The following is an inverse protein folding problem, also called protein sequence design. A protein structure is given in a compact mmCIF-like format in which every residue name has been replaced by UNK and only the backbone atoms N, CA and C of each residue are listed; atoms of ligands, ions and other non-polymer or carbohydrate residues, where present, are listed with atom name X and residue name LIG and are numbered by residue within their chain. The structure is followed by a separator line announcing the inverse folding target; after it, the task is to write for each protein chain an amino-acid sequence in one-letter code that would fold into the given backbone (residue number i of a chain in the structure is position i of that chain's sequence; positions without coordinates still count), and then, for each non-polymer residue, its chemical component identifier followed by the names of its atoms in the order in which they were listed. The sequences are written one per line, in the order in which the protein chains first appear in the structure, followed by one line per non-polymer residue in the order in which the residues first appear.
data_IF_504108981293
#
_entry.id   IF_504108981293
#
_cell.length_a   1.000
_cell.length_b   1.000
_cell.length_c   1.000
_cell.angle_alpha   90.00
_cell.angle_beta   90.00
_cell.angle_gamma   90.00
#
_symmetry.space_group_name_H-M   'P 1'
#
loop_
_entity.id
_entity.type
_entity.pdbx_description
1 polymer ?
#
# COMPACT_ATOMS: atom_id res chain seq x y z
N UNK A 1 58.79 -27.97 -16.88
CA UNK A 1 58.04 -28.11 -16.42
C UNK A 1 57.20 -26.88 -15.67
N UNK A 2 56.03 -26.31 -16.62
CA UNK A 2 55.92 -24.70 -16.76
C UNK A 2 54.49 -25.17 -15.24
N UNK A 3 54.31 -24.66 -14.29
CA UNK A 3 53.32 -24.35 -13.25
C UNK A 3 52.28 -23.56 -13.56
N UNK A 4 51.51 -23.73 -14.57
CA UNK A 4 50.12 -22.58 -14.45
C UNK A 4 49.16 -22.85 -13.45
N UNK A 5 50.02 -21.53 -13.02
CA UNK A 5 48.99 -20.77 -11.81
C UNK A 5 47.53 -20.38 -12.39
N UNK A 6 46.81 -21.06 -11.99
CA UNK A 6 45.32 -21.00 -12.16
C UNK A 6 44.68 -19.55 -11.14
N UNK A 7 44.86 -18.58 -11.56
CA UNK A 7 43.90 -17.39 -10.93
C UNK A 7 42.46 -17.36 -10.79
N UNK A 8 42.24 -18.39 -10.00
CA UNK A 8 40.83 -18.06 -9.70
C UNK A 8 40.20 -16.43 -9.29
N UNK A 9 40.02 -15.63 -9.95
CA UNK A 9 38.96 -14.68 -10.00
C UNK A 9 37.62 -14.91 -9.55
N UNK A 10 37.80 -14.23 -8.45
CA UNK A 10 36.56 -14.61 -7.88
C UNK A 10 35.81 -13.23 -7.64
N UNK A 11 35.00 -13.45 -8.68
CA UNK A 11 34.06 -12.39 -9.40
C UNK A 11 32.94 -12.26 -7.97
N UNK A 12 33.65 -10.95 -6.75
CA UNK A 12 32.71 -10.89 -5.93
C UNK A 12 31.04 -9.73 -6.41
N UNK A 13 30.17 -10.68 -7.29
CA UNK A 13 28.96 -10.38 -7.29
C UNK A 13 28.39 -9.46 -6.04
N UNK A 14 28.90 -8.25 -5.88
CA UNK A 14 27.92 -7.48 -4.91
C UNK A 14 26.46 -7.44 -5.17
N UNK A 15 25.90 -8.47 -4.39
CA UNK A 15 24.69 -9.35 -4.33
C UNK A 15 24.29 -7.80 -3.14
N UNK A 16 23.52 -6.89 -4.04
CA UNK A 16 23.18 -5.23 -3.06
C UNK A 16 21.67 -6.02 -2.51
N UNK A 17 21.90 -6.01 -1.25
CA UNK A 17 20.91 -6.79 -0.35
C UNK A 17 20.05 -5.35 -0.24
N UNK A 18 19.40 -5.65 -1.14
CA UNK A 18 17.86 -4.49 -1.29
C UNK A 18 17.57 -4.96 0.02
N UNK A 19 17.12 -4.36 1.06
CA UNK A 19 16.18 -4.62 1.96
C UNK A 19 14.56 -3.86 0.95
N UNK A 20 14.09 -5.40 0.51
CA UNK A 20 13.23 -5.07 -0.31
C UNK A 20 12.01 -4.70 0.52
N UNK A 21 11.55 -3.60 0.34
CA UNK A 21 10.37 -2.69 1.31
C UNK A 21 9.07 -3.24 0.05
N UNK A 22 9.15 -4.41 -0.36
CA UNK A 22 8.34 -4.81 -1.51
C UNK A 22 7.00 -5.76 -1.08
N UNK A 23 6.18 -5.59 -1.42
CA UNK A 23 5.17 -6.82 -1.62
C UNK A 23 4.66 -6.70 -2.43
N UNK A 24 2.95 -7.73 -2.59
CA UNK A 24 2.45 -8.07 -3.89
C UNK A 24 0.89 -7.55 -3.80
N UNK A 25 0.35 -6.87 -4.60
CA UNK A 25 -0.95 -6.98 -4.87
C UNK A 25 -1.37 -8.27 -5.80
N UNK A 26 -2.05 -9.01 -5.04
CA UNK A 26 -2.47 -10.19 -5.59
C UNK A 26 -3.65 -10.10 -6.06
N UNK A 27 -4.14 -10.44 -7.13
CA UNK A 27 -5.41 -10.60 -7.65
C UNK A 27 -5.79 -12.46 -7.90
N UNK A 28 -6.96 -13.01 -7.08
CA UNK A 28 -6.92 -14.40 -6.87
C UNK A 28 -8.56 -15.00 -7.36
N UNK A 29 -8.41 -16.11 -7.69
CA UNK A 29 -9.84 -17.28 -7.51
C UNK A 29 -9.98 -17.83 -6.46
N UNK A 30 -11.06 -17.72 -5.89
CA UNK A 30 -11.65 -18.60 -4.71
C UNK A 30 -12.77 -19.70 -5.78
N UNK A 31 -12.32 -20.82 -5.63
CA UNK A 31 -13.70 -21.92 -6.11
C UNK A 31 -14.03 -22.44 -5.21
N UNK A 32 -15.29 -22.12 -4.61
CA UNK A 32 -16.33 -22.82 -3.35
C UNK A 32 -16.32 -24.43 -3.50
N UNK A 33 -16.82 -25.39 -1.98
CA UNK A 33 -17.62 -26.46 -2.74
C UNK A 33 -18.75 -26.72 -3.42
N UNK A 34 -19.01 -25.32 -3.25
CA UNK A 34 -20.68 -25.71 -3.99
C UNK A 34 -20.44 -25.34 -5.29
N UNK A 35 -18.81 -24.73 -6.08
CA UNK A 35 -18.93 -24.27 -7.39
C UNK A 35 -19.04 -23.36 -7.90
N UNK A 36 -19.12 -22.51 -7.29
CA UNK A 36 -18.69 -20.85 -6.92
C UNK A 36 -17.34 -20.51 -7.76
N UNK A 37 -17.40 -19.56 -7.85
CA UNK A 37 -16.38 -18.92 -8.39
C UNK A 37 -16.22 -17.45 -8.02
N UNK A 38 -15.20 -17.32 -6.97
CA UNK A 38 -15.42 -15.52 -6.73
C UNK A 38 -14.02 -14.98 -6.84
N UNK A 39 -13.62 -13.56 -7.32
CA UNK A 39 -12.56 -13.24 -7.39
C UNK A 39 -11.86 -12.49 -6.26
N UNK A 40 -10.97 -12.64 -5.75
CA UNK A 40 -10.32 -12.01 -4.38
C UNK A 40 -8.93 -10.60 -4.89
N UNK A 41 -8.85 -9.81 -3.91
CA UNK A 41 -7.72 -9.39 -3.72
C UNK A 41 -6.94 -9.20 -2.45
N UNK A 42 -5.56 -9.17 -2.43
CA UNK A 42 -4.64 -8.69 -1.24
C UNK A 42 -3.54 -8.07 -1.41
N UNK A 43 -3.20 -7.73 -0.55
CA UNK A 43 -1.76 -7.99 -0.37
C UNK A 43 -1.06 -8.04 0.53
N UNK A 44 0.12 -8.27 0.33
CA UNK A 44 0.73 -9.70 1.57
C UNK A 44 2.42 -8.88 1.06
N UNK A 45 3.20 -8.57 1.95
CA UNK A 45 4.69 -8.51 1.97
C UNK A 45 4.97 -9.38 1.11
N UNK A 46 6.88 -9.14 0.64
CA UNK A 46 7.13 -10.29 -0.35
C UNK A 46 7.68 -11.47 0.52
N UNK A 47 8.02 -11.00 2.30
CA UNK A 47 8.99 -11.92 2.93
C UNK A 47 7.51 -12.68 3.85
N UNK A 48 6.64 -12.72 3.45
CA UNK A 48 5.16 -14.02 3.49
C UNK A 48 4.60 -14.47 2.79
N UNK A 49 5.57 -14.44 1.64
CA UNK A 49 5.00 -15.18 0.52
C UNK A 49 6.34 -16.47 -0.11
N UNK A 50 6.07 -17.56 -0.03
CA UNK A 50 7.23 -18.39 -0.61
C UNK A 50 6.43 -18.90 -2.14
N UNK A 51 7.22 -18.17 -2.89
CA UNK A 51 6.92 -18.08 -4.45
C UNK A 51 6.82 -19.66 -4.70
N UNK A 52 7.63 -20.58 -4.50
CA UNK A 52 7.73 -21.87 -4.85
C UNK A 52 6.27 -22.57 -4.47
N UNK A 53 5.15 -22.13 -3.39
CA UNK A 53 4.51 -22.37 -3.06
C UNK A 53 3.19 -21.99 -3.61
N UNK A 54 2.72 -21.19 -3.88
CA UNK A 54 1.87 -20.29 -4.66
C UNK A 54 1.05 -20.95 -5.62
N UNK A 55 0.97 -22.16 -5.86
CA UNK A 55 -0.01 -22.99 -6.51
C UNK A 55 -0.43 -24.22 -5.86
N UNK A 56 -0.27 -24.22 -4.30
CA UNK A 56 -0.66 -24.72 -3.12
C UNK A 56 -2.06 -23.93 -2.42
N UNK A 57 -3.01 -24.66 -3.03
CA UNK A 57 -4.43 -24.20 -2.21
C UNK A 57 -4.44 -23.92 -0.25
N UNK A 58 -3.88 -25.06 -0.13
CA UNK A 58 -3.47 -25.01 1.92
C UNK A 58 -2.49 -24.11 2.11
N UNK A 59 -1.53 -24.04 1.53
CA UNK A 59 -0.55 -23.01 1.57
C UNK A 59 -1.33 -21.33 2.05
N UNK A 60 -1.92 -20.98 0.38
CA UNK A 60 -2.57 -19.73 -0.15
C UNK A 60 -3.82 -19.56 1.02
N UNK A 61 -4.11 -20.61 1.63
CA UNK A 61 -5.64 -20.43 2.54
C UNK A 61 -4.65 -19.39 3.89
N UNK A 62 -4.04 -19.70 3.98
CA UNK A 62 -2.66 -18.98 5.10
C UNK A 62 -1.78 -17.69 4.64
N UNK A 63 -1.52 -17.79 3.67
CA UNK A 63 -0.21 -17.08 2.97
C UNK A 63 -1.35 -15.24 2.44
N UNK A 64 -2.29 -15.88 2.21
CA UNK A 64 -2.87 -14.42 1.49
C UNK A 64 -4.32 -13.84 3.01
N UNK A 65 -4.02 -14.20 4.18
CA UNK A 65 -4.74 -14.19 5.32
C UNK A 65 -4.38 -13.39 5.57
N UNK A 66 -4.85 -12.02 5.57
CA UNK A 66 -4.31 -10.56 6.17
C UNK A 66 -5.14 -10.45 7.48
N UNK A 67 -5.17 -11.37 8.84
CA UNK A 67 -5.71 -11.60 9.85
C UNK A 67 -4.69 -10.95 10.98
N UNK A 68 -3.23 -10.71 10.64
CA UNK A 68 -2.35 -10.60 11.63
C UNK A 68 -2.43 -10.10 12.68
N UNK A 69 -3.55 -8.53 12.56
CA UNK A 69 -3.49 -8.18 14.04
C UNK A 69 -4.89 -9.00 14.99
N UNK A 70 -5.78 -9.94 14.10
CA UNK A 70 -7.00 -10.43 14.62
C UNK A 70 -6.62 -12.43 14.70
N UNK A 71 -5.62 -12.64 15.18
CA UNK A 71 -5.55 -14.00 15.36
C UNK A 71 -6.51 -14.80 16.29
N UNK A 72 -7.99 -14.30 16.08
CA UNK A 72 -8.78 -14.83 17.03
C UNK A 72 -9.53 -15.73 16.24
N UNK A 73 -9.91 -15.74 14.51
CA UNK A 73 -10.82 -16.14 13.51
C UNK A 73 -9.48 -16.72 12.54
N UNK A 74 -9.31 -17.82 12.82
CA UNK A 74 -8.56 -19.20 12.42
C UNK A 74 -9.47 -19.43 11.03
N UNK A 75 -10.48 -20.04 11.17
CA UNK A 75 -11.03 -20.59 10.17
C UNK A 75 -11.35 -20.25 8.84
N UNK A 76 -11.14 -18.56 8.84
CA UNK A 76 -11.31 -17.71 7.62
C UNK A 76 -10.43 -17.48 6.98
N UNK A 77 -10.30 -17.06 5.60
CA UNK A 77 -9.65 -16.55 4.42
C UNK A 77 -10.86 -15.29 4.44
N UNK A 78 -9.65 -14.05 4.98
CA UNK A 78 -10.26 -12.38 4.52
C UNK A 78 -9.03 -12.07 3.43
N UNK A 79 -10.52 -11.25 2.38
CA UNK A 79 -10.03 -10.97 1.35
C UNK A 79 -10.63 -9.63 0.57
N UNK A 80 -10.37 -8.58 -0.27
CA UNK A 80 -11.16 -7.91 0.06
C UNK A 80 -11.83 -8.21 -2.14
N UNK A 81 -12.96 -7.37 -1.99
CA UNK A 81 -13.93 -7.90 -3.49
C UNK A 81 -13.09 -7.07 -4.57
N UNK A 82 -12.98 -5.79 -4.33
CA UNK A 82 -12.73 -4.56 -5.15
C UNK A 82 -10.74 -3.72 -4.86
N UNK A 83 -10.22 -4.23 -5.78
CA UNK A 83 -8.93 -3.16 -6.12
C UNK A 83 -9.27 -2.16 -7.07
N UNK A 84 -9.12 -1.10 -6.35
CA UNK A 84 -9.24 0.45 -6.64
C UNK A 84 -7.65 0.94 -7.37
N UNK A 85 -7.74 0.99 -9.05
CA UNK A 85 -6.15 1.71 -9.10
C UNK A 85 -6.29 3.36 -9.64
N UNK A 86 -5.71 3.92 -9.13
CA UNK A 86 -5.27 5.82 -8.73
C UNK A 86 -4.17 5.69 -9.41
N UNK A 87 -4.18 7.02 -10.62
CA UNK A 87 -2.97 7.32 -11.34
C UNK A 87 -3.04 8.52 -10.76
N UNK A 88 -1.48 8.94 -10.63
CA UNK A 88 -1.27 10.32 -9.95
C UNK A 88 -0.08 10.64 -10.83
N UNK A 89 0.52 11.89 -10.61
CA UNK A 89 1.20 13.07 -10.98
C UNK A 89 1.88 13.37 -9.16
N UNK A 90 2.97 12.76 -9.09
CA UNK A 90 3.86 12.70 -7.87
C UNK A 90 4.10 14.70 -7.51
N UNK A 91 3.45 14.82 -6.08
CA UNK A 91 3.93 16.13 -5.77
C UNK A 91 5.02 15.94 -4.19
N UNK A 92 5.51 17.25 -4.79
CA UNK A 92 7.45 17.43 -3.80
C UNK A 92 7.91 17.03 -4.25
N UNK A 93 9.50 16.25 -3.91
CA UNK A 93 10.56 16.38 -4.80
C UNK A 93 10.60 15.93 -5.95
N UNK A 94 9.96 14.63 -6.60
CA UNK A 94 9.78 13.99 -7.53
C UNK A 94 9.02 14.41 -8.49
N UNK A 95 8.83 15.45 -8.17
CA UNK A 95 7.41 15.95 -8.77
C UNK A 95 7.19 16.19 -10.40
N UNK A 96 6.26 15.73 -10.48
CA UNK A 96 5.63 15.12 -12.06
C UNK A 96 6.03 13.63 -12.35
N UNK A 97 6.11 12.79 -11.58
CA UNK A 97 6.29 11.52 -12.62
C UNK A 97 5.31 10.90 -11.97
N UNK A 98 4.65 10.10 -13.13
CA UNK A 98 3.21 9.73 -13.20
C UNK A 98 3.74 8.05 -12.61
N UNK A 99 2.29 8.20 -11.55
CA UNK A 99 2.98 6.55 -10.71
C UNK A 99 1.68 6.29 -10.04
N UNK A 100 1.13 5.19 -10.18
CA UNK A 100 0.29 4.36 -10.26
C UNK A 100 0.13 3.53 -8.55
N UNK A 101 -1.00 3.54 -7.66
CA UNK A 101 -0.94 2.66 -6.44
C UNK A 101 -2.35 2.11 -6.55
N UNK A 102 -2.90 1.14 -5.98
CA UNK A 102 -3.81 0.35 -5.22
C UNK A 102 -4.44 0.80 -4.18
N UNK A 103 -5.61 1.10 -4.01
CA UNK A 103 -6.92 0.66 -2.81
C UNK A 103 -7.38 -0.31 -2.48
N UNK A 104 -7.22 -0.93 -2.06
CA UNK A 104 -8.46 -2.40 -1.77
C UNK A 104 -9.49 -1.88 -0.66
N UNK A 105 -10.80 -2.26 -1.49
CA UNK A 105 -11.58 -1.98 -0.60
C UNK A 105 -13.03 -3.14 -0.70
N UNK A 106 -14.10 -3.02 -0.06
CA UNK A 106 -15.27 -3.94 0.44
C UNK A 106 -14.64 -5.13 0.67
N UNK A 107 -13.83 -5.27 2.13
CA UNK A 107 -13.39 -6.34 2.72
C UNK A 107 -14.62 -7.38 2.83
N UNK A 108 -14.65 -9.02 2.58
CA UNK A 108 -15.39 -10.18 2.66
C UNK A 108 -14.09 -10.82 3.63
N UNK A 109 -15.02 -12.02 4.00
CA UNK A 109 -14.16 -13.39 4.59
C UNK A 109 -15.33 -14.74 3.80
N UNK A 110 -14.71 -15.90 3.66
CA UNK A 110 -15.21 -16.96 3.39
C UNK A 110 -14.28 -18.29 4.55
N UNK A 111 -14.86 -19.49 4.88
CA UNK A 111 -14.47 -19.95 5.48
C UNK A 111 -13.52 -20.37 5.06
N UNK A 112 -12.72 -20.85 5.35
CA UNK A 112 -11.54 -22.05 4.73
C UNK A 112 -12.34 -23.16 4.30
N UNK A 113 -13.24 -23.92 5.43
CA UNK A 113 -14.15 -25.26 5.07
C UNK A 113 -14.80 -25.06 4.14
N UNK A 114 -14.84 -23.88 3.54
CA UNK A 114 -15.81 -23.99 1.62
C UNK A 114 -15.14 -23.63 1.01
N UNK A 115 -13.83 -23.20 1.04
CA UNK A 115 -12.76 -23.42 -0.33
C UNK A 115 -12.87 -24.95 -0.52
N UNK A 116 -12.55 -24.91 -2.11
CA UNK A 116 -11.81 -26.31 -2.31
C UNK A 116 -10.64 -25.77 -3.28
N UNK A 117 -10.44 -24.69 -4.06
CA UNK A 117 -9.56 -23.75 -4.80
C UNK A 117 -9.42 -22.95 -4.42
N UNK A 118 -7.76 -22.30 -4.48
CA UNK A 118 -7.60 -20.78 -4.61
C UNK A 118 -6.43 -21.02 -6.12
N UNK A 119 -6.73 -19.78 -6.71
CA UNK A 119 -5.53 -19.68 -7.77
C UNK A 119 -5.40 -18.32 -8.11
N UNK A 120 -3.68 -17.76 -7.89
CA UNK A 120 -3.42 -16.85 -7.90
C UNK A 120 -3.42 -16.76 -9.76
N UNK A 121 -3.98 -15.59 -10.21
CA UNK A 121 -4.30 -14.89 -11.23
C UNK A 121 -3.14 -14.22 -12.06
N UNK A 122 -2.96 -13.16 -10.86
CA UNK A 122 -2.04 -11.69 -11.44
C UNK A 122 -1.26 -11.22 -10.03
N UNK A 123 0.14 -10.89 -9.82
CA UNK A 123 0.78 -10.33 -9.00
C UNK A 123 0.96 -9.13 -9.56
N UNK A 124 1.29 -8.09 -8.89
CA UNK A 124 2.10 -6.88 -9.07
C UNK A 124 2.76 -6.39 -7.90
N UNK A 125 4.23 -5.81 -8.18
CA UNK A 125 5.20 -5.70 -7.33
C UNK A 125 4.67 -3.87 -6.32
N UNK A 126 4.70 -4.14 -5.29
CA UNK A 126 4.39 -2.49 -4.76
C UNK A 126 5.33 -2.36 -3.26
N UNK A 127 5.15 -0.85 -2.60
CA UNK A 127 6.15 -1.11 -1.83
C UNK A 127 4.95 -0.90 -0.55
N UNK A 128 5.44 -1.69 0.64
CA UNK A 128 4.23 -1.78 1.63
C UNK A 128 4.46 -0.33 2.59
N UNK A 129 5.57 0.42 1.56
CA UNK A 129 5.76 1.77 2.68
C UNK A 129 4.45 2.66 2.14
N UNK A 130 4.30 2.37 1.00
CA UNK A 130 3.09 3.79 0.05
C UNK A 130 1.58 3.45 0.32
N UNK A 131 0.77 3.66 0.35
CA UNK A 131 -0.29 3.31 0.66
C UNK A 131 -1.64 4.12 0.27
N UNK A 132 -2.87 3.91 -0.31
CA UNK A 132 -4.31 4.60 -0.57
C UNK A 132 -4.40 5.01 1.18
N UNK A 133 -4.89 6.35 1.87
CA UNK A 133 -5.12 6.42 3.05
C UNK A 133 -6.93 6.75 2.83
N UNK A 134 -7.12 7.51 1.78
CA UNK A 134 -8.27 8.04 2.01
C UNK A 134 -9.50 6.76 1.77
N UNK A 135 -10.52 6.50 2.10
CA UNK A 135 -11.51 5.21 2.31
C UNK A 135 -11.60 5.64 0.49
N UNK A 136 -11.65 4.75 -0.53
CA UNK A 136 -11.88 4.34 -1.86
C UNK A 136 -12.83 3.51 -1.72
N UNK A 137 -14.06 3.47 -2.75
CA UNK A 137 -14.99 2.67 -3.31
C UNK A 137 -15.20 2.49 -4.54
N UNK A 138 -15.78 1.97 -5.36
CA UNK A 138 -16.11 1.23 -6.94
C UNK A 138 -16.62 2.58 -7.12
N UNK A 139 -17.40 3.34 -6.43
CA UNK A 139 -18.33 4.50 -6.55
C UNK A 139 -17.72 5.77 -6.98
N UNK A 140 -16.47 5.72 -6.69
CA UNK A 140 -15.59 6.56 -6.32
C UNK A 140 -14.91 6.76 -8.31
N UNK A 141 -14.27 5.81 -8.81
CA UNK A 141 -14.14 5.45 -10.25
C UNK A 141 -14.32 7.12 -10.83
N UNK A 142 -15.62 6.94 -11.60
CA UNK A 142 -16.08 8.13 -12.34
C UNK A 142 -14.82 9.38 -12.11
N UNK A 143 -14.76 10.44 -10.47
CA UNK A 143 -13.88 11.31 -10.60
C UNK A 143 -12.56 11.39 -10.26
N UNK A 144 -12.35 10.14 -9.55
CA UNK A 144 -10.47 9.31 -9.06
C UNK A 144 -9.86 9.31 -10.87
N UNK A 145 -10.89 9.04 -11.54
CA UNK A 145 -10.06 8.95 -12.81
C UNK A 145 -9.79 9.90 -13.83
N UNK A 146 -10.61 11.59 -13.09
CA UNK A 146 -9.92 12.77 -13.68
C UNK A 146 -8.98 12.92 -13.34
N UNK A 147 -8.36 14.09 -13.70
CA UNK A 147 -7.08 14.30 -13.52
C UNK A 147 -7.41 15.43 -12.17
N UNK A 148 -6.64 15.41 -10.84
CA UNK A 148 -6.71 16.20 -9.99
C UNK A 148 -6.41 18.00 -10.22
N UNK A 149 -7.61 18.23 -9.66
CA UNK A 149 -7.24 20.37 -9.66
C UNK A 149 -6.23 20.63 -8.80
N UNK A 150 -5.96 20.15 -7.93
CA UNK A 150 -4.51 20.22 -7.00
C UNK A 150 -4.28 18.79 -6.33
N UNK A 151 -2.39 19.73 -6.18
CA UNK A 151 -1.69 18.65 -4.65
C UNK A 151 -1.13 19.00 -3.96
N UNK A 152 -1.15 18.76 -3.28
CA UNK A 152 -0.74 19.19 -1.47
C UNK A 152 0.69 17.84 -1.30
N UNK A 153 1.66 18.52 -0.95
CA UNK A 153 2.43 17.23 0.18
C UNK A 153 3.18 17.97 1.51
N UNK A 154 2.83 17.27 2.47
CA UNK A 154 2.98 17.42 3.86
C UNK A 154 4.39 16.07 4.52
N UNK A 155 4.89 16.49 5.05
CA UNK A 155 5.95 15.92 5.48
C UNK A 155 6.20 16.24 7.60
N UNK A 156 6.37 15.09 7.90
CA UNK A 156 6.66 14.98 9.08
C UNK A 156 7.96 14.25 9.49
N UNK A 157 7.82 13.53 10.40
CA UNK A 157 9.18 12.87 10.93
C UNK A 157 9.38 11.73 9.62
N UNK A 158 8.69 10.79 10.35
CA UNK A 158 8.84 9.61 9.23
C UNK A 158 7.61 9.02 8.13
N UNK A 159 6.48 10.38 8.62
CA UNK A 159 5.68 9.88 7.72
C UNK A 159 5.36 11.00 6.12
N UNK A 160 5.17 10.72 5.14
CA UNK A 160 4.82 11.68 3.94
C UNK A 160 3.37 11.63 3.30
N UNK A 161 2.77 12.64 3.11
CA UNK A 161 1.43 12.47 2.63
C UNK A 161 1.39 13.31 1.79
N UNK A 162 0.98 13.13 0.19
CA UNK A 162 0.26 13.43 -0.78
C UNK A 162 -1.59 13.76 -0.76
N UNK A 163 -1.36 14.96 -0.89
CA UNK A 163 -3.25 15.24 -0.63
C UNK A 163 -3.96 15.70 -2.49
N UNK A 164 -4.41 14.89 -2.96
CA UNK A 164 -4.67 15.27 -4.37
C UNK A 164 -6.37 15.56 -4.31
N UNK A 165 -6.81 17.25 -4.68
CA UNK A 165 -8.45 17.38 -4.68
C UNK A 165 -8.61 17.01 -5.74
N UNK A 166 -9.98 16.57 -5.83
CA UNK A 166 -10.33 16.22 -7.36
C UNK A 166 -11.98 17.23 -7.33
N UNK A 167 -12.46 17.13 -6.24
CA UNK A 167 -13.59 18.43 -6.00
C UNK A 167 -13.45 19.22 -4.96
N UNK A 168 -13.38 20.77 -5.00
CA UNK A 168 -13.28 21.82 -4.08
C UNK A 168 -14.15 21.90 -3.24
N UNK A 169 -14.31 22.06 -1.97
CA UNK A 169 -15.30 22.69 -0.58
C UNK A 169 -14.20 23.59 -0.03
N UNK A 170 -15.05 23.89 0.54
CA UNK A 170 -14.64 25.37 1.69
C UNK A 170 -14.25 24.33 3.15
N UNK A 171 -15.04 23.50 3.55
CA UNK A 171 -13.96 21.90 4.55
C UNK A 171 -12.34 21.77 4.03
N UNK A 172 -12.21 21.23 2.86
CA UNK A 172 -11.02 21.07 1.90
C UNK A 172 -10.16 22.11 2.49
N UNK A 173 -10.39 23.46 2.05
CA UNK A 173 -9.55 24.65 1.63
C UNK A 173 -9.42 24.75 3.21
N UNK A 174 -10.24 24.84 4.39
CA UNK A 174 -9.77 25.37 5.65
C UNK A 174 -8.89 23.99 6.28
N UNK A 175 -8.88 22.69 5.56
CA UNK A 175 -7.86 21.59 6.38
C UNK A 175 -6.23 21.84 5.55
N UNK A 176 -6.64 21.99 4.28
CA UNK A 176 -5.41 22.12 3.61
C UNK A 176 -4.57 23.51 4.46
N UNK A 177 -5.39 24.81 4.69
CA UNK A 177 -4.90 25.74 5.19
C UNK A 177 -4.03 25.08 6.64
N UNK A 178 -5.00 24.84 7.61
CA UNK A 178 -4.57 24.47 8.54
C UNK A 178 -3.37 23.10 8.36
N UNK A 179 -3.17 22.23 7.52
CA UNK A 179 -1.84 21.49 6.84
C UNK A 179 -0.62 22.09 6.52
N UNK A 180 -1.05 23.58 6.09
CA UNK A 180 0.07 24.14 5.62
C UNK A 180 0.56 24.97 6.21
N UNK A 181 0.16 25.60 7.35
CA UNK A 181 0.38 26.43 9.08
C UNK A 181 0.97 24.86 9.64
N UNK A 182 0.45 23.99 10.26
CA UNK A 182 1.23 22.73 10.26
C UNK A 182 2.61 22.51 10.02
N UNK A 183 2.41 22.30 8.49
CA UNK A 183 3.74 22.13 8.39
C UNK A 183 4.91 23.35 8.27
N UNK A 184 4.45 24.35 8.42
CA UNK A 184 5.42 25.69 8.60
C UNK A 184 6.24 25.81 10.44
N UNK A 185 5.02 25.61 11.12
CA UNK A 185 5.26 25.39 12.13
C UNK A 185 6.32 23.78 12.34
N UNK A 186 5.79 22.63 11.71
CA UNK A 186 7.41 21.39 11.69
C UNK A 186 8.74 22.06 11.12
N UNK A 187 8.62 22.73 10.31
CA UNK A 187 9.90 23.31 9.59
C UNK A 187 10.92 24.17 10.45
N UNK A 188 10.29 24.71 11.30
CA UNK A 188 10.88 25.75 12.41
C UNK A 188 11.19 24.80 14.10
N UNK A 189 10.74 23.61 13.73
CA UNK A 189 11.63 22.73 14.92
C UNK A 189 12.41 21.65 14.60
N UNK A 190 13.95 21.27 14.92
CA UNK A 190 14.16 20.45 15.04
C UNK A 190 13.89 18.95 15.26
N UNK A 191 13.00 18.33 14.18
CA UNK A 191 12.50 16.98 14.48
C UNK A 191 13.38 16.23 14.49
N UNK A 192 13.16 15.42 15.34
CA UNK A 192 14.45 14.12 15.66
C UNK A 192 13.35 12.85 16.63
N UNK A 193 13.81 11.71 16.94
CA UNK A 193 13.59 10.07 17.44
C UNK A 193 12.81 10.62 18.89
N UNK A 194 12.71 11.99 19.90
CA UNK A 194 11.84 12.11 20.97
C UNK A 194 10.67 13.02 20.46
N UNK A 195 10.86 13.77 19.04
CA UNK A 195 9.57 14.47 18.74
C UNK A 195 8.63 13.95 17.90
N UNK A 196 9.45 13.28 16.90
CA UNK A 196 8.74 13.18 15.71
C UNK A 196 7.54 12.30 15.45
N UNK A 197 7.14 11.15 16.33
CA UNK A 197 6.13 10.26 16.33
C UNK A 197 4.80 11.07 16.70
N UNK A 198 5.01 12.24 17.59
CA UNK A 198 3.83 12.82 17.68
C UNK A 198 3.58 13.96 16.80
N UNK A 199 5.01 14.41 15.90
CA UNK A 199 4.65 15.34 14.64
C UNK A 199 3.96 14.65 13.61
N UNK A 200 3.95 13.45 13.82
CA UNK A 200 3.44 12.42 12.34
C UNK A 200 1.57 12.53 13.12
N UNK A 201 1.76 11.51 14.42
CA UNK A 201 0.52 11.75 14.93
C UNK A 201 -0.25 12.83 14.98
N UNK A 202 -0.14 14.18 14.62
CA UNK A 202 -1.01 15.55 14.95
C UNK A 202 -0.71 15.92 13.04
N UNK A 203 -0.20 15.61 12.28
CA UNK A 203 -0.32 15.66 10.95
C UNK A 203 -1.62 14.94 10.72
N UNK A 204 -0.90 13.20 10.97
CA UNK A 204 -2.31 12.37 10.71
C UNK A 204 -3.65 12.48 11.18
N UNK A 205 -4.16 13.03 12.26
CA UNK A 205 -5.40 13.44 12.40
C UNK A 205 -5.75 14.73 12.09
N UNK A 206 -5.11 15.46 11.43
CA UNK A 206 -5.35 16.94 10.32
C UNK A 206 -6.12 15.85 9.33
N UNK A 207 -5.10 14.98 8.49
CA UNK A 207 -5.33 14.94 7.66
C UNK A 207 -6.76 14.05 7.40
N UNK A 208 -6.87 12.92 8.85
CA UNK A 208 -8.15 11.76 8.63
C UNK A 208 -9.58 12.93 8.37
N UNK A 209 -9.27 14.44 8.88
CA UNK A 209 -10.69 15.12 8.82
C UNK A 209 -10.99 15.67 7.19
N UNK A 210 -10.23 14.72 6.30
CA UNK A 210 -10.54 14.56 4.73
C UNK A 210 -11.20 13.46 4.44
N UNK A 211 -11.62 12.68 5.33
CA UNK A 211 -11.78 11.22 5.08
C UNK A 211 -13.61 11.45 4.39
N UNK A 212 -13.81 10.99 3.70
CA UNK A 212 -15.70 11.64 2.93
C UNK A 212 -15.56 12.61 2.15
N UNK A 213 -14.23 13.62 1.93
CA UNK A 213 -14.85 14.64 0.95
C UNK A 213 -14.40 13.99 -0.49
N UNK A 214 -14.08 14.25 -1.76
CA UNK A 214 -13.92 13.74 -3.09
C UNK A 214 -12.05 14.53 -3.06
N UNK A 215 -11.48 13.74 -1.98
CA UNK A 215 -9.47 13.72 -2.31
C UNK A 215 -9.32 12.81 -2.02
N UNK A 216 -7.99 12.03 -2.77
CA UNK A 216 -6.80 10.90 -2.41
C UNK A 216 -5.61 11.42 -2.19
N UNK A 217 -5.79 10.75 -0.69
CA UNK A 217 -4.47 10.68 -0.07
C UNK A 217 -4.06 9.46 0.35
N UNK A 218 -2.45 10.01 0.12
CA UNK A 218 -1.28 8.88 -0.56
C UNK A 218 -0.78 9.34 0.94
N UNK A 219 -0.26 8.15 1.49
CA UNK A 219 0.66 8.35 2.49
C UNK A 219 1.99 7.20 2.59
N UNK A 220 2.85 7.91 2.76
CA UNK A 220 4.22 7.15 2.44
C UNK A 220 5.09 7.09 3.96
N UNK A 221 5.24 5.71 4.68
CA UNK A 221 5.99 5.83 6.07
C UNK A 221 6.95 5.10 6.20
N UNK A 222 8.50 5.68 6.67
CA UNK A 222 9.48 4.81 6.75
C UNK A 222 9.94 4.09 8.33
N UNK A 223 10.67 3.73 8.71
CA UNK A 223 10.66 2.31 9.86
C UNK A 223 12.12 2.92 10.49
#
# INVERSE_FOLDING_TARGET
MNKTIGILIFTLVTISSRAEYIGYHIKFTIETKKGETRIGFVYVPSAYLDMDSIENTNYLKYALDQSWDDRSNKDSLFYFKERIKYQYQEVGDTQGEEREIYSLSNKQSISYQDIKLIRIIEMQDFTYLTGVSSPLSVTDIPWISKKPLQGYAFSGYLCYYQVFVHVKSKKIEGIIKRLTAKQKSIESIDVNHENGDGVDEELWEIIKELYGEKVVVITECTC
#
